data_IF_777588488739
#
_entry.id   IF_777588488739
#
_cell.length_a   1.000
_cell.length_b   1.000
_cell.length_c   1.000
_cell.angle_alpha   90.00
_cell.angle_beta   90.00
_cell.angle_gamma   90.00
#
_symmetry.space_group_name_H-M   'P 1'
#
loop_
_entity.id
_entity.type
_entity.pdbx_description
1 polymer ?
#
# COMPACT_ATOMS: atom_id res chain seq x y z
N UNK A 1 -11.63 0.46 27.67
CA UNK A 1 -12.00 0.12 26.02
C UNK A 1 -11.52 0.81 25.12
N UNK A 2 -11.12 0.30 24.35
CA UNK A 2 -10.49 0.95 22.97
C UNK A 2 -9.05 0.77 23.22
N UNK A 3 -8.25 -0.35 23.78
CA UNK A 3 -7.34 -0.27 23.42
C UNK A 3 -6.71 -1.97 22.76
N UNK A 4 -7.82 -2.40 21.79
CA UNK A 4 -7.21 -3.25 20.93
C UNK A 4 -6.61 -2.68 20.05
N UNK A 5 -4.79 -2.68 19.31
CA UNK A 5 -4.13 -2.41 18.59
C UNK A 5 -5.14 -3.43 17.96
N UNK A 6 -6.00 -2.45 16.23
CA UNK A 6 -6.20 -2.96 15.13
C UNK A 6 -5.19 -4.06 14.59
N UNK A 7 -5.43 -5.49 15.20
CA UNK A 7 -4.35 -6.35 14.66
C UNK A 7 -3.72 -6.23 13.01
N UNK A 8 -2.37 -6.57 12.75
CA UNK A 8 -2.11 -6.54 11.12
C UNK A 8 -3.48 -6.88 10.64
N UNK A 9 -3.93 -7.96 10.74
CA UNK A 9 -5.30 -9.26 10.65
C UNK A 9 -6.73 -8.18 10.21
N UNK A 10 -7.07 -7.11 11.08
CA UNK A 10 -8.03 -6.32 11.21
C UNK A 10 -7.98 -5.11 10.03
N UNK A 11 -6.88 -4.40 10.01
CA UNK A 11 -6.83 -3.88 8.67
C UNK A 11 -6.38 -4.58 7.66
N UNK A 12 -6.24 -5.81 7.60
CA UNK A 12 -6.21 -6.80 6.03
C UNK A 12 -7.15 -7.26 5.53
N UNK A 13 -8.29 -7.55 7.14
CA UNK A 13 -9.92 -7.77 6.22
C UNK A 13 -10.43 -6.71 6.22
N UNK A 14 -10.29 -5.14 6.37
CA UNK A 14 -10.88 -3.82 6.17
C UNK A 14 -10.58 -3.68 4.95
N UNK A 15 -9.25 -3.62 4.44
CA UNK A 15 -8.26 -3.53 3.10
C UNK A 15 -8.98 -4.02 2.17
N UNK A 16 -9.42 -5.48 2.74
CA UNK A 16 -10.17 -6.55 1.67
C UNK A 16 -11.65 -5.90 1.35
N UNK A 17 -11.98 -6.08 2.55
CA UNK A 17 -13.77 -5.38 2.11
C UNK A 17 -13.37 -4.40 1.68
N UNK A 18 -12.88 -3.09 1.94
CA UNK A 18 -12.71 -2.27 0.81
C UNK A 18 -12.82 -2.14 -1.00
N UNK A 19 -11.63 -3.43 -0.95
CA UNK A 19 -10.86 -3.36 -2.26
C UNK A 19 -12.23 -4.36 -3.07
N UNK A 20 -12.79 -5.37 -2.28
CA UNK A 20 -14.26 -5.93 -2.91
C UNK A 20 -15.23 -5.10 -2.94
N UNK A 21 -15.62 -3.68 -2.49
CA UNK A 21 -16.13 -3.00 -2.59
C UNK A 21 -16.13 -1.91 -3.89
N UNK A 22 -14.91 -1.47 -4.00
CA UNK A 22 -14.18 -0.99 -5.07
C UNK A 22 -14.36 -2.13 -6.55
N UNK A 23 -14.08 -3.24 -6.19
CA UNK A 23 -14.01 -4.38 -7.63
C UNK A 23 -15.81 -4.30 -8.05
N UNK A 24 -16.41 -4.16 -6.96
CA UNK A 24 -18.05 -4.84 -7.06
C UNK A 24 -18.25 -2.97 -8.00
N UNK A 25 -18.57 -2.10 -6.94
CA UNK A 25 -18.94 -0.28 -7.60
C UNK A 25 -17.77 -0.42 -9.32
N UNK A 26 -16.44 -0.51 -9.23
CA UNK A 26 -15.35 0.03 -9.89
C UNK A 26 -15.70 -1.19 -11.41
N UNK A 27 -16.25 -2.19 -11.31
CA UNK A 27 -16.57 -3.23 -12.48
C UNK A 27 -17.51 -2.38 -13.40
N UNK A 28 -18.44 -1.93 -12.39
CA UNK A 28 -19.69 -1.14 -13.14
C UNK A 28 -19.36 0.65 -13.98
N UNK A 29 -18.59 0.88 -13.33
CA UNK A 29 -18.07 2.38 -13.96
C UNK A 29 -16.96 1.80 -15.41
N UNK A 30 -16.35 0.77 -15.45
CA UNK A 30 -15.50 0.40 -16.56
C UNK A 30 -16.22 -0.22 -17.81
N UNK A 31 -17.58 -0.33 -17.88
CA UNK A 31 -18.50 -0.55 -18.99
C UNK A 31 -18.18 0.07 -20.50
N UNK A 32 -18.36 1.39 -20.52
CA UNK A 32 -18.71 2.64 -21.77
C UNK A 32 -17.26 3.17 -22.06
N UNK A 33 -16.45 3.60 -21.26
CA UNK A 33 -15.18 4.25 -21.75
C UNK A 33 -14.00 3.19 -21.95
N UNK A 34 -13.73 1.98 -21.33
CA UNK A 34 -12.73 1.16 -21.46
C UNK A 34 -12.14 0.62 -22.74
N UNK A 35 -13.54 0.08 -23.47
CA UNK A 35 -13.54 -0.92 -24.53
C UNK A 35 -13.07 -0.35 -26.12
N UNK A 36 -13.39 1.13 -25.85
CA UNK A 36 -12.68 1.65 -26.78
C UNK A 36 -11.23 2.82 -26.56
N UNK A 37 -10.22 2.57 -26.00
CA UNK A 37 -9.20 3.08 -25.34
C UNK A 37 -8.31 1.69 -25.08
N UNK A 38 -8.71 0.11 -24.82
CA UNK A 38 -8.28 -0.95 -24.59
C UNK A 38 -7.46 -1.41 -26.32
N UNK A 39 -7.64 -1.12 -26.92
CA UNK A 39 -7.10 -1.64 -28.88
C UNK A 39 -6.05 -1.55 -28.75
N UNK A 40 -5.32 0.18 -28.65
CA UNK A 40 -4.72 0.66 -28.99
C UNK A 40 -2.97 0.39 -28.32
N UNK A 41 -2.88 1.44 -27.56
CA UNK A 41 -1.45 1.91 -27.30
C UNK A 41 -1.70 2.61 -25.97
N UNK A 42 -2.49 2.69 -25.52
CA UNK A 42 -2.93 3.61 -24.15
C UNK A 42 -2.88 3.43 -22.69
N UNK A 43 -3.65 2.04 -22.43
CA UNK A 43 -4.00 1.73 -21.56
C UNK A 43 -2.76 1.56 -20.41
N UNK A 44 -1.75 0.74 -20.87
CA UNK A 44 -0.40 0.30 -19.85
C UNK A 44 0.42 1.88 -19.50
N UNK A 45 0.44 2.68 -20.90
CA UNK A 45 1.35 3.69 -20.69
C UNK A 45 0.49 4.84 -19.58
N UNK A 46 -0.77 4.51 -19.43
CA UNK A 46 -2.02 5.76 -18.72
C UNK A 46 -1.51 5.04 -17.01
N UNK A 47 -1.76 3.79 -17.38
CA UNK A 47 -1.51 2.99 -16.31
C UNK A 47 -0.35 2.92 -15.01
N UNK A 48 0.69 2.81 -15.98
CA UNK A 48 1.95 2.93 -15.60
C UNK A 48 2.47 4.59 -15.24
N UNK A 49 1.87 5.41 -15.70
CA UNK A 49 1.90 6.86 -15.58
C UNK A 49 1.23 7.23 -14.33
N UNK A 50 -0.13 6.88 -13.72
CA UNK A 50 -0.91 6.74 -12.50
C UNK A 50 -0.12 5.53 -11.60
N UNK A 51 0.78 4.34 -11.80
CA UNK A 51 1.51 4.11 -10.65
C UNK A 51 2.96 4.87 -10.57
N UNK A 52 3.45 5.59 -11.36
CA UNK A 52 4.58 6.26 -11.29
C UNK A 52 4.45 7.19 -10.29
N UNK A 53 2.75 8.13 -10.53
CA UNK A 53 2.53 9.06 -9.69
C UNK A 53 2.07 8.49 -8.34
N UNK A 54 1.69 7.27 -8.07
CA UNK A 54 1.25 7.07 -6.63
C UNK A 54 2.44 6.40 -6.08
N UNK A 55 3.78 6.26 -6.82
CA UNK A 55 4.75 5.84 -6.38
C UNK A 55 5.81 6.86 -5.89
N UNK A 56 5.61 8.20 -6.42
CA UNK A 56 6.23 9.42 -5.84
C UNK A 56 5.52 9.96 -4.51
N UNK A 57 3.95 9.60 -4.68
CA UNK A 57 3.77 10.44 -3.68
C UNK A 57 3.82 9.60 -2.09
N UNK A 58 3.87 8.36 -2.61
CA UNK A 58 3.75 7.25 -1.36
C UNK A 58 5.08 7.55 -0.94
N UNK A 59 6.25 7.87 -1.12
CA UNK A 59 7.49 7.49 -1.18
C UNK A 59 7.61 9.46 -0.26
N UNK A 60 6.96 10.13 -0.90
CA UNK A 60 7.01 11.30 0.08
C UNK A 60 6.44 11.20 1.50
N UNK A 61 5.30 10.52 0.87
CA UNK A 61 4.27 10.34 2.38
C UNK A 61 5.22 9.48 3.53
N UNK A 62 6.11 8.99 3.45
CA UNK A 62 7.19 7.73 4.00
C UNK A 62 8.54 8.87 4.70
N UNK A 63 8.74 9.35 3.81
CA UNK A 63 9.86 10.67 3.87
C UNK A 63 8.82 12.01 5.28
N UNK A 64 7.64 12.05 5.16
CA UNK A 64 6.98 12.94 6.26
C UNK A 64 7.03 12.19 7.36
N UNK A 65 6.57 10.63 7.22
CA UNK A 65 6.14 9.82 8.27
C UNK A 65 7.58 9.75 9.13
N UNK A 66 8.47 9.55 8.68
CA UNK A 66 9.83 9.42 9.34
C UNK A 66 10.43 10.51 9.38
N UNK A 67 10.30 12.47 9.29
CA UNK A 67 10.33 13.38 10.21
C UNK A 67 9.23 13.34 11.33
N UNK A 68 8.27 13.38 11.18
CA UNK A 68 7.04 12.82 11.85
C UNK A 68 8.00 12.06 12.82
N UNK A 69 8.22 11.22 13.10
CA UNK A 69 8.76 9.82 14.10
C UNK A 69 10.19 10.44 14.76
N UNK A 70 10.60 10.68 13.77
CA UNK A 70 11.92 12.14 14.34
C UNK A 70 11.68 13.57 15.74
N UNK A 71 10.54 13.79 15.04
CA UNK A 71 9.94 15.49 15.87
C UNK A 71 8.86 14.73 16.78
N UNK A 72 7.95 13.82 16.78
CA UNK A 72 7.11 13.24 18.27
C UNK A 72 8.00 12.58 18.62
N UNK A 73 9.00 12.30 18.76
CA UNK A 73 9.96 11.18 19.66
C UNK A 73 10.64 12.12 21.21
N UNK A 74 10.21 12.29 22.38
CA UNK A 74 10.62 13.20 23.37
C UNK A 74 11.94 12.76 23.96
N UNK A 75 12.68 11.53 23.65
CA UNK A 75 13.69 10.93 23.89
C UNK A 75 15.05 10.81 22.82
N UNK A 76 15.94 11.06 23.17
CA UNK A 76 17.20 10.57 21.98
C UNK A 76 17.29 9.27 21.54
N UNK A 77 17.62 8.80 20.07
CA UNK A 77 17.46 7.73 19.55
C UNK A 77 19.11 6.94 20.00
N UNK A 78 18.74 6.45 21.72
CA UNK A 78 19.98 5.98 22.48
C UNK A 78 19.63 4.20 22.07
N UNK A 79 18.77 3.37 21.84
CA UNK A 79 18.33 2.00 22.08
C UNK A 79 17.96 1.52 20.39
N UNK A 80 17.85 2.49 19.22
CA UNK A 80 16.81 2.31 18.35
C UNK A 80 17.73 2.54 17.21
N UNK A 81 17.83 2.04 16.19
CA UNK A 81 18.74 2.61 14.95
C UNK A 81 17.37 3.96 14.15
N UNK A 82 17.91 4.68 13.71
CA UNK A 82 17.14 5.73 13.00
C UNK A 82 16.44 4.84 11.96
N UNK A 83 15.02 5.07 11.46
CA UNK A 83 14.35 4.49 10.96
C UNK A 83 14.57 5.32 9.54
N UNK A 84 15.24 4.56 8.36
CA UNK A 84 15.37 5.63 7.49
C UNK A 84 14.48 4.78 6.09
N UNK A 85 14.51 5.74 4.76
CA UNK A 85 14.11 5.25 3.48
C UNK A 85 14.07 3.45 2.89
N UNK A 86 15.52 3.31 3.40
CA UNK A 86 15.91 1.92 3.28
C UNK A 86 15.43 0.88 3.76
N UNK A 87 15.08 1.15 5.46
CA UNK A 87 14.45 0.23 5.97
C UNK A 87 12.65 0.35 5.64
N UNK A 88 12.13 1.26 5.28
CA UNK A 88 10.85 1.66 4.67
C UNK A 88 10.14 0.16 3.28
N UNK A 89 11.59 0.53 2.53
CA UNK A 89 11.47 -0.44 1.12
C UNK A 89 12.03 -2.05 1.48
N UNK A 90 12.45 -2.56 2.41
CA UNK A 90 12.84 -3.53 3.27
C UNK A 90 11.44 -4.10 3.77
N UNK A 91 10.89 -2.94 4.68
CA UNK A 91 9.71 -3.33 5.17
C UNK A 91 8.63 -4.08 4.69
N UNK A 92 8.48 -2.79 3.58
CA UNK A 92 7.34 -3.28 2.20
C UNK A 92 7.37 -3.92 1.33
N UNK A 93 8.85 -4.68 0.72
CA UNK A 93 8.96 -6.11 0.35
C UNK A 93 8.90 -7.67 1.25
N UNK A 94 9.56 -6.92 2.71
CA UNK A 94 9.42 -8.33 3.88
C UNK A 94 7.69 -8.25 3.46
N UNK A 95 6.75 -7.59 3.81
CA UNK A 95 5.93 -7.50 3.87
C UNK A 95 4.40 -8.21 3.01
N UNK A 96 5.25 -7.91 1.34
CA UNK A 96 4.43 -7.99 0.00
C UNK A 96 4.99 -9.68 0.00
N UNK A 97 6.24 -10.13 -0.02
CA UNK A 97 6.67 -11.32 0.25
C UNK A 97 5.91 -12.17 1.28
N UNK A 98 5.58 -11.60 2.39
CA UNK A 98 4.93 -12.53 3.23
C UNK A 98 3.18 -12.89 3.20
N UNK A 99 2.95 -11.47 2.85
CA UNK A 99 0.78 -11.46 1.96
C UNK A 99 1.32 -12.86 1.08
N UNK A 100 2.20 -12.92 -0.13
CA UNK A 100 1.69 -13.96 -1.03
C UNK A 100 2.37 -14.89 -0.51
N UNK A 101 3.27 -15.25 0.50
CA UNK A 101 3.52 -17.09 1.26
C UNK A 101 1.79 -17.27 1.72
N UNK A 102 1.65 -16.28 2.58
CA UNK A 102 0.62 -16.54 2.98
C UNK A 102 -0.66 -16.79 1.96
N UNK A 103 -0.90 -16.20 1.01
CA UNK A 103 -1.69 -16.48 -0.23
C UNK A 103 -2.04 -17.70 -0.68
N UNK A 104 -0.70 -18.41 -0.59
CA UNK A 104 -0.34 -19.73 -1.36
C UNK A 104 -0.20 -20.74 -0.24
N UNK A 105 -0.34 -20.49 1.05
CA UNK A 105 -0.15 -21.75 1.88
C UNK A 105 -1.53 -21.70 2.10
N UNK A 106 -3.02 -20.97 1.67
CA UNK A 106 -4.79 -21.03 1.88
C UNK A 106 -5.23 -22.00 0.60
N UNK A 107 -5.00 -22.58 -0.08
CA UNK A 107 -4.66 -23.12 -1.47
C UNK A 107 -4.31 -24.37 -1.81
N UNK A 108 -3.41 -25.01 -0.70
CA UNK A 108 -3.17 -26.45 -0.39
C UNK A 108 -3.68 -27.07 0.77
#
# INVERSE_FOLDING_TARGET
LYGGRPGTLGFFRLARSVLAHLAVTGSIAVGDSFVQQIVGHGLAARLSAKLGEGVVNGMMTARIGIAAMETARPLPFSAARRPGMGDFLSALTSFATKKQKETSASDS
#
